data_IF_926928294054
#
_entry.id   IF_926928294054
#
_cell.length_a   1.000
_cell.length_b   1.000
_cell.length_c   1.000
_cell.angle_alpha   90.00
_cell.angle_beta   90.00
_cell.angle_gamma   90.00
#
_symmetry.space_group_name_H-M   'P 1'
#
loop_
_entity.id
_entity.type
_entity.pdbx_description
1 polymer ?
#
# COMPACT_ATOMS: atom_id res chain seq x y z
N UNK A 1 3.00 -22.77 10.71
CA UNK A 1 2.51 -23.39 12.30
C UNK A 1 0.92 -22.46 12.68
N UNK A 2 0.42 -23.22 12.99
CA UNK A 2 -0.99 -23.24 13.37
C UNK A 2 -0.77 -22.18 14.91
N UNK A 3 -1.47 -20.53 14.91
CA UNK A 3 -1.34 -19.67 16.01
C UNK A 3 -2.01 -20.24 17.12
N UNK A 4 -1.33 -20.64 18.27
CA UNK A 4 -2.28 -20.88 19.29
C UNK A 4 -2.79 -19.99 19.98
N UNK A 5 -4.35 -20.62 19.74
CA UNK A 5 -5.85 -19.85 20.25
C UNK A 5 -5.50 -18.95 21.80
N UNK A 6 -5.95 -18.28 22.09
CA UNK A 6 -6.48 -17.74 23.49
C UNK A 6 -6.82 -18.70 24.30
N UNK A 7 -8.01 -19.96 23.88
CA UNK A 7 -8.25 -20.59 24.90
C UNK A 7 -7.07 -21.95 25.17
N UNK A 8 -6.23 -21.81 24.22
CA UNK A 8 -5.31 -23.25 24.02
C UNK A 8 -3.87 -22.12 25.18
N UNK A 9 -4.17 -20.94 24.92
CA UNK A 9 -2.75 -20.14 25.91
C UNK A 9 -2.97 -19.97 27.37
N UNK A 10 -4.81 -19.83 27.49
CA UNK A 10 -4.93 -19.47 29.17
C UNK A 10 -4.64 -21.43 29.37
N UNK A 11 -5.06 -22.32 28.79
CA UNK A 11 -4.81 -23.56 29.02
C UNK A 11 -3.38 -24.19 29.47
N UNK A 12 -2.36 -23.68 28.61
CA UNK A 12 -0.77 -23.88 28.98
C UNK A 12 -0.32 -22.77 30.10
N UNK A 13 -0.90 -21.62 30.20
CA UNK A 13 -0.34 -21.01 31.18
C UNK A 13 -1.13 -21.17 32.69
N UNK A 14 -2.26 -22.15 32.78
CA UNK A 14 -2.57 -22.79 33.84
C UNK A 14 -2.41 -24.43 34.29
N UNK A 15 -1.34 -25.17 33.31
CA UNK A 15 -0.72 -26.48 32.78
C UNK A 15 -2.31 -26.91 33.15
N UNK A 16 -2.88 -26.79 32.55
CA UNK A 16 -3.94 -27.62 31.82
C UNK A 16 -3.47 -27.91 30.59
N UNK A 17 -2.83 -27.49 29.91
CA UNK A 17 -2.40 -28.16 28.20
C UNK A 17 -0.95 -28.17 27.98
N UNK A 18 -0.58 -29.08 27.13
CA UNK A 18 0.65 -28.53 26.74
C UNK A 18 0.79 -28.81 25.17
N UNK A 19 1.97 -27.79 25.06
CA UNK A 19 1.74 -26.98 23.50
C UNK A 19 2.35 -28.24 22.67
N UNK A 20 1.49 -28.55 21.20
CA UNK A 20 1.91 -29.11 20.23
C UNK A 20 3.44 -29.31 20.21
N UNK A 21 4.13 -28.22 20.07
CA UNK A 21 5.72 -28.22 19.33
C UNK A 21 6.56 -27.79 20.62
N UNK A 22 5.96 -28.39 22.13
CA UNK A 22 7.13 -28.24 23.13
C UNK A 22 8.32 -29.01 22.39
N UNK A 23 9.60 -29.05 23.01
CA UNK A 23 10.47 -30.05 22.45
C UNK A 23 10.49 -31.01 24.13
N UNK A 24 11.23 -31.98 23.55
CA UNK A 24 11.55 -33.27 24.63
C UNK A 24 12.85 -32.59 25.83
N UNK A 25 12.16 -32.40 26.81
CA UNK A 25 13.36 -31.78 27.66
C UNK A 25 13.40 -30.21 27.74
N UNK A 26 12.41 -29.94 27.15
CA UNK A 26 12.12 -28.06 27.13
C UNK A 26 11.07 -27.80 28.38
N UNK A 27 11.91 -26.86 29.14
CA UNK A 27 10.49 -26.56 30.29
C UNK A 27 9.72 -25.52 29.79
N UNK A 28 8.83 -25.38 30.47
CA UNK A 28 7.73 -24.17 29.99
C UNK A 28 7.89 -22.54 29.89
N UNK A 29 9.24 -22.63 30.54
CA UNK A 29 9.73 -21.00 30.61
C UNK A 29 10.67 -20.71 29.21
N UNK A 30 11.24 -22.06 28.81
CA UNK A 30 12.65 -22.08 27.70
C UNK A 30 11.89 -21.95 26.52
N UNK A 31 10.60 -23.16 26.82
CA UNK A 31 9.11 -22.77 25.03
C UNK A 31 8.62 -21.26 25.21
N UNK A 32 8.88 -21.12 26.18
CA UNK A 32 7.98 -18.88 26.16
C UNK A 32 9.23 -18.49 25.39
N UNK A 33 10.21 -18.28 26.07
CA UNK A 33 12.07 -17.79 25.71
C UNK A 33 12.08 -17.78 24.04
N UNK A 34 11.83 -18.77 23.70
CA UNK A 34 11.62 -19.51 22.66
C UNK A 34 11.13 -18.77 21.49
N UNK A 35 9.26 -18.92 22.08
CA UNK A 35 8.40 -17.79 21.06
C UNK A 35 8.44 -16.88 20.97
N UNK A 36 8.81 -15.98 22.00
CA UNK A 36 9.45 -14.30 22.31
C UNK A 36 9.96 -14.20 21.04
N UNK A 37 11.56 -15.04 21.30
CA UNK A 37 12.54 -15.12 19.83
C UNK A 37 12.43 -15.11 18.88
N UNK A 38 11.80 -16.25 18.31
CA UNK A 38 10.67 -16.31 17.40
C UNK A 38 9.87 -15.22 16.84
N UNK A 39 9.44 -14.63 17.63
CA UNK A 39 7.84 -13.46 17.26
C UNK A 39 8.96 -11.83 17.36
N UNK A 40 10.00 -11.94 17.80
CA UNK A 40 11.10 -10.65 18.07
C UNK A 40 11.78 -10.53 16.45
N UNK A 41 12.26 -12.19 16.04
CA UNK A 41 12.64 -11.88 14.94
C UNK A 41 12.03 -12.35 13.76
N UNK A 42 10.81 -12.41 13.52
CA UNK A 42 9.83 -12.34 12.52
C UNK A 42 9.54 -10.63 12.34
N UNK A 43 9.14 -10.02 13.75
CA UNK A 43 9.15 -8.49 14.16
C UNK A 43 9.92 -7.81 13.35
N UNK A 44 11.48 -8.11 13.64
CA UNK A 44 12.43 -7.17 13.07
C UNK A 44 12.91 -7.29 11.60
N UNK A 45 12.12 -8.89 11.00
CA UNK A 45 12.41 -8.85 9.38
C UNK A 45 11.60 -8.13 9.24
N UNK A 46 9.87 -8.26 9.20
CA UNK A 46 9.29 -7.53 8.59
C UNK A 46 9.11 -5.81 8.80
N UNK A 47 9.78 -5.67 9.93
CA UNK A 47 10.24 -4.04 9.95
C UNK A 47 10.90 -3.55 9.30
N UNK A 48 12.08 -4.42 8.86
CA UNK A 48 13.35 -4.51 8.11
C UNK A 48 12.64 -4.14 6.65
N UNK A 49 11.57 -4.91 6.59
CA UNK A 49 11.44 -5.27 4.73
C UNK A 49 10.33 -3.79 4.77
N UNK A 50 9.58 -3.07 5.23
CA UNK A 50 8.64 -2.06 5.56
C UNK A 50 9.70 -1.04 5.43
N UNK A 51 10.46 -0.75 5.94
CA UNK A 51 11.67 -0.11 6.13
C UNK A 51 12.72 -0.18 4.29
N UNK A 52 12.67 -0.91 3.96
CA UNK A 52 13.03 -1.13 2.55
C UNK A 52 12.56 -0.77 1.31
N UNK A 53 10.84 -1.09 1.56
CA UNK A 53 9.88 -0.94 1.33
C UNK A 53 9.66 0.70 0.61
N UNK A 54 9.92 1.63 2.17
CA UNK A 54 9.69 2.87 2.06
C UNK A 54 10.67 3.57 1.20
N UNK A 55 12.27 3.46 1.19
CA UNK A 55 13.06 3.71 0.89
C UNK A 55 13.29 3.66 -0.41
N UNK A 56 11.79 2.23 -1.53
CA UNK A 56 11.93 2.42 -3.02
C UNK A 56 10.72 2.96 -3.41
N UNK A 57 9.83 3.31 -2.24
CA UNK A 57 9.22 4.27 -2.63
C UNK A 57 9.24 5.33 -3.04
N UNK A 58 9.93 6.24 -1.59
CA UNK A 58 10.78 7.77 -1.77
C UNK A 58 11.67 7.39 -2.91
N UNK A 59 12.60 6.93 -3.61
CA UNK A 59 13.37 6.71 -5.16
C UNK A 59 12.29 6.88 -6.27
N UNK A 60 10.74 5.94 -6.53
CA UNK A 60 10.07 6.27 -7.23
C UNK A 60 9.55 7.27 -7.65
N UNK A 61 8.83 8.17 -6.15
CA UNK A 61 8.26 9.38 -5.92
C UNK A 61 9.59 9.94 -6.52
N UNK A 62 10.52 10.40 -6.41
CA UNK A 62 11.47 11.81 -6.55
C UNK A 62 11.66 11.49 -8.36
N UNK A 63 11.65 9.94 -8.96
CA UNK A 63 11.97 10.01 -10.75
C UNK A 63 10.54 10.24 -11.09
N UNK A 64 9.59 10.15 -10.70
CA UNK A 64 8.24 10.80 -11.18
C UNK A 64 8.69 11.81 -11.00
N UNK A 65 8.76 12.65 -9.98
CA UNK A 65 8.50 14.88 -9.99
C UNK A 65 9.59 14.79 -11.13
N UNK A 66 11.04 14.33 -11.03
CA UNK A 66 11.69 14.18 -12.48
C UNK A 66 11.26 14.03 -13.46
N UNK A 67 10.99 13.04 -13.97
CA UNK A 67 9.82 12.86 -15.13
C UNK A 67 9.04 14.14 -15.73
N UNK A 68 7.95 14.29 -14.21
CA UNK A 68 7.51 15.32 -14.41
C UNK A 68 7.61 16.70 -14.87
N UNK A 69 8.73 17.10 -14.17
CA UNK A 69 9.32 18.26 -14.23
C UNK A 69 10.04 18.15 -16.54
N UNK A 70 10.81 17.60 -16.63
CA UNK A 70 11.18 17.03 -17.54
C UNK A 70 9.90 17.29 -18.82
N UNK A 71 9.01 16.86 -18.29
CA UNK A 71 7.59 16.63 -19.56
C UNK A 71 7.02 18.07 -19.75
N UNK A 72 7.07 18.78 -18.39
CA UNK A 72 6.88 20.19 -18.81
C UNK A 72 7.28 21.03 -19.43
N UNK A 73 8.82 20.79 -18.95
CA UNK A 73 9.67 21.47 -19.94
C UNK A 73 9.33 20.85 -21.51
N UNK A 74 9.76 20.18 -21.65
CA UNK A 74 10.07 19.38 -23.21
C UNK A 74 8.03 20.34 -23.97
N UNK A 75 7.12 20.34 -22.82
CA UNK A 75 5.83 21.15 -23.24
C UNK A 75 6.17 22.43 -23.53
N UNK A 76 7.11 23.22 -22.99
CA UNK A 76 7.16 24.23 -22.92
C UNK A 76 8.24 24.49 -24.31
N UNK A 77 9.02 24.13 -24.38
CA UNK A 77 9.89 24.32 -25.27
C UNK A 77 8.86 24.16 -26.81
N UNK A 78 7.90 23.17 -26.83
CA UNK A 78 7.32 23.34 -28.03
C UNK A 78 6.60 24.10 -28.27
N UNK A 79 5.76 24.97 -27.18
CA UNK A 79 4.75 25.64 -27.15
C UNK A 79 5.46 26.91 -27.68
N UNK A 80 6.96 27.03 -27.20
CA UNK A 80 7.75 27.99 -27.52
C UNK A 80 8.15 28.41 -29.40
N UNK A 81 8.45 26.79 -29.63
CA UNK A 81 8.32 27.00 -30.83
C UNK A 81 7.62 27.18 -31.85
N UNK A 82 6.21 26.38 -31.80
CA UNK A 82 5.06 26.68 -32.64
C UNK A 82 4.81 28.20 -32.54
N UNK A 83 5.16 28.98 -31.37
CA UNK A 83 5.04 30.35 -30.88
C UNK A 83 5.76 31.00 -32.42
N UNK A 84 6.65 30.87 -32.40
CA UNK A 84 7.87 31.43 -32.84
C UNK A 84 7.71 30.91 -34.49
N UNK A 85 7.37 29.51 -35.00
CA UNK A 85 7.29 29.50 -35.92
C UNK A 85 5.46 30.48 -37.02
N UNK A 86 4.76 30.64 -35.78
CA UNK A 86 3.50 31.41 -36.29
C UNK A 86 4.09 33.01 -36.48
N UNK A 87 4.60 33.56 -35.68
CA UNK A 87 5.21 34.76 -35.76
C UNK A 87 5.54 34.66 -36.60
N UNK A 88 6.93 34.07 -37.29
CA UNK A 88 8.21 34.07 -38.61
C UNK A 88 7.24 34.04 -39.82
N UNK A 89 5.77 33.24 -39.95
CA UNK A 89 5.11 32.70 -40.73
C UNK A 89 3.80 33.78 -41.14
N UNK A 90 3.61 34.88 -40.06
CA UNK A 90 2.95 35.29 -40.23
C UNK A 90 1.29 34.89 -40.47
N UNK A 91 0.79 33.39 -40.20
CA UNK A 91 0.03 32.72 -39.79
C UNK A 91 -0.88 32.77 -39.10
N UNK A 92 -1.33 33.96 -38.11
CA UNK A 92 -2.33 33.38 -36.67
C UNK A 92 -3.52 32.72 -36.83
N UNK A 93 -3.78 32.16 -38.01
CA UNK A 93 -4.62 30.47 -38.23
C UNK A 93 -4.22 29.32 -37.78
N UNK A 94 -2.79 29.32 -37.59
CA UNK A 94 -2.21 28.16 -37.38
C UNK A 94 -2.75 27.73 -36.01
N UNK A 95 -4.17 26.81 -35.61
CA UNK A 95 -4.26 25.62 -34.55
C UNK A 95 -3.36 24.67 -34.31
N UNK A 96 -2.79 25.09 -33.74
CA UNK A 96 -1.41 23.77 -33.09
C UNK A 96 -2.17 23.26 -31.75
N UNK A 97 -2.44 22.17 -31.86
CA UNK A 97 -2.85 21.35 -30.65
C UNK A 97 -1.92 20.66 -29.54
N UNK A 98 -1.26 21.42 -28.49
CA UNK A 98 -0.54 20.91 -27.81
C UNK A 98 -0.69 19.10 -27.31
N UNK A 99 0.97 18.52 -27.31
CA UNK A 99 0.72 17.50 -27.20
C UNK A 99 0.58 16.74 -25.90
N UNK A 100 -0.49 15.93 -26.09
CA UNK A 100 -1.26 15.27 -24.90
C UNK A 100 0.01 14.08 -24.96
N UNK A 101 0.13 13.28 -23.67
CA UNK A 101 0.41 12.01 -23.51
C UNK A 101 -0.59 11.32 -22.23
N UNK A 102 -1.58 10.89 -22.86
CA UNK A 102 -2.58 10.33 -22.70
C UNK A 102 -2.37 8.99 -22.28
N UNK A 103 -1.40 8.23 -22.37
CA UNK A 103 -1.02 7.05 -22.00
C UNK A 103 -0.09 7.00 -20.59
N UNK A 104 0.60 7.96 -20.55
CA UNK A 104 0.98 8.62 -19.07
C UNK A 104 0.33 8.94 -18.09
N UNK A 105 -1.05 9.85 -18.40
CA UNK A 105 -1.80 9.90 -17.57
C UNK A 105 -2.71 8.67 -16.54
N UNK A 106 -2.96 7.83 -18.18
CA UNK A 106 -3.59 6.59 -17.70
C UNK A 106 -2.77 5.68 -16.86
N UNK A 107 -1.46 5.57 -17.12
CA UNK A 107 -0.25 5.18 -16.64
C UNK A 107 0.28 5.62 -14.91
N UNK A 108 -0.12 6.61 -14.60
CA UNK A 108 -0.23 7.30 -13.18
C UNK A 108 -1.56 6.92 -12.19
N UNK A 109 -2.84 7.27 -12.88
CA UNK A 109 -4.01 7.28 -12.28
C UNK A 109 -3.93 5.29 -11.77
N UNK A 110 -3.11 4.36 -13.43
CA UNK A 110 -2.92 3.13 -12.78
C UNK A 110 -2.21 2.86 -11.93
N UNK A 111 -1.27 3.41 -11.56
CA UNK A 111 -0.43 3.10 -10.51
C UNK A 111 -0.85 3.49 -8.97
N UNK A 112 -1.58 4.85 -9.11
CA UNK A 112 -2.04 5.36 -8.06
C UNK A 112 -3.52 4.31 -7.77
N UNK A 113 -4.09 3.56 -8.37
CA UNK A 113 -4.74 2.94 -8.33
C UNK A 113 -4.31 1.79 -7.66
N UNK A 114 -3.47 0.75 -7.74
CA UNK A 114 -2.60 0.26 -7.70
C UNK A 114 -2.28 0.03 -6.16
N UNK A 115 -1.67 1.38 -5.65
CA UNK A 115 -1.12 1.53 -4.39
C UNK A 115 -2.76 1.45 -3.39
N UNK A 116 -4.01 1.92 -3.61
CA UNK A 116 -5.05 1.76 -3.09
C UNK A 116 -5.11 0.45 -3.18
N UNK A 117 -5.13 -0.38 -4.51
CA UNK A 117 -5.39 -1.86 -3.92
C UNK A 117 -4.40 -2.63 -2.74
N UNK A 118 -3.59 -1.98 -2.54
CA UNK A 118 -2.56 -2.96 -1.60
C UNK A 118 -2.92 -1.97 0.30
N UNK A 119 -3.10 -1.05 -0.02
CA UNK A 119 -3.99 0.03 1.31
C UNK A 119 -5.27 -0.82 1.49
N UNK A 120 -6.22 -1.35 0.95
CA UNK A 120 -7.74 -2.02 0.90
C UNK A 120 -7.19 -3.78 1.15
N UNK A 121 -6.13 -4.26 0.66
CA UNK A 121 -5.62 -5.55 0.95
C UNK A 121 -4.81 -5.71 2.42
N UNK A 122 -4.44 -4.84 2.83
CA UNK A 122 -4.18 -4.74 4.28
C UNK A 122 -5.09 -4.36 4.92
N UNK A 123 -6.02 -3.19 5.10
CA UNK A 123 -6.93 -3.35 5.96
C UNK A 123 -8.09 -4.69 5.40
N UNK A 124 -8.31 -5.05 4.74
CA UNK A 124 -8.83 -6.38 4.49
C UNK A 124 -8.27 -7.21 5.69
N UNK A 125 -7.49 -7.50 5.25
CA UNK A 125 -6.65 -8.77 6.23
C UNK A 125 -6.54 -8.29 7.53
N UNK A 126 -6.49 -7.08 8.15
CA UNK A 126 -6.73 -6.61 9.19
C UNK A 126 -8.33 -7.01 10.25
N UNK A 127 -9.22 -6.58 8.94
CA UNK A 127 -10.49 -6.65 9.60
C UNK A 127 -10.57 -8.60 9.72
N UNK A 128 -10.05 -8.92 8.76
CA UNK A 128 -9.98 -10.65 8.98
C UNK A 128 -9.29 -11.46 10.24
N UNK A 129 -8.30 -10.62 10.46
CA UNK A 129 -7.70 -10.87 11.85
C UNK A 129 -8.28 -11.16 13.40
N UNK A 130 -8.99 -9.82 12.77
CA UNK A 130 -9.87 -9.25 13.81
C UNK A 130 -10.81 -10.13 14.03
N UNK A 131 -11.60 -10.34 13.08
CA UNK A 131 -13.09 -11.28 13.27
C UNK A 131 -12.39 -12.76 13.70
N UNK A 132 -11.09 -13.29 13.49
CA UNK A 132 -10.30 -14.39 13.62
C UNK A 132 -10.42 -14.85 14.98
N UNK A 133 -9.68 -13.63 15.83
CA UNK A 133 -9.29 -13.29 17.25
C UNK A 133 -10.41 -13.29 17.94
N UNK A 134 -11.31 -13.39 17.72
CA UNK A 134 -12.89 -13.60 18.74
C UNK A 134 -13.51 -11.80 18.49
N UNK A 135 -12.89 -10.60 17.58
CA UNK A 135 -14.07 -9.89 17.65
C UNK A 135 -15.35 -9.97 17.03
N UNK A 136 -16.15 -9.29 17.08
CA UNK A 136 -17.27 -8.97 16.55
C UNK A 136 -17.27 -8.39 15.05
N UNK A 137 -18.41 -9.15 14.19
CA UNK A 137 -18.66 -8.53 13.41
C UNK A 137 -18.48 -6.88 12.86
N UNK A 138 -19.82 -6.83 13.77
CA UNK A 138 -20.12 -5.33 13.91
C UNK A 138 -19.62 -4.51 15.09
N UNK A 139 -19.00 -4.91 16.02
CA UNK A 139 -18.04 -3.89 16.99
C UNK A 139 -17.44 -2.75 15.80
N UNK A 140 -17.00 -1.84 16.68
CA UNK A 140 -16.58 -0.31 16.52
C UNK A 140 -15.33 -0.47 15.60
N UNK A 141 -14.62 -1.20 15.83
CA UNK A 141 -13.19 -1.45 15.15
C UNK A 141 -13.32 -1.94 14.01
N UNK A 142 -14.65 -3.22 13.74
CA UNK A 142 -14.50 -4.17 12.10
C UNK A 142 -15.97 -2.93 11.65
N UNK A 143 -16.61 -1.77 12.10
CA UNK A 143 -17.15 -1.07 11.23
C UNK A 143 -16.29 0.01 11.03
N UNK A 144 -15.47 0.60 11.54
CA UNK A 144 -13.75 1.54 11.03
C UNK A 144 -13.33 1.45 9.86
N UNK A 145 -13.23 0.00 10.10
CA UNK A 145 -11.94 -0.78 9.53
C UNK A 145 -13.13 -1.16 7.77
N UNK A 146 -14.14 -1.25 7.89
CA UNK A 146 -14.93 -1.40 6.90
C UNK A 146 -14.90 0.26 5.97
N UNK A 147 -15.66 0.77 6.68
CA UNK A 147 -16.21 2.01 6.31
C UNK A 147 -14.54 3.04 5.36
N UNK A 148 -13.38 2.40 6.06
CA UNK A 148 -12.09 2.92 5.77
C UNK A 148 -12.07 1.80 3.88
N UNK A 149 -11.76 0.66 4.35
CA UNK A 149 -12.20 -0.02 2.28
C UNK A 149 -13.12 0.70 2.02
N UNK A 150 -14.31 0.72 2.22
CA UNK A 150 -15.26 1.41 1.34
C UNK A 150 -14.89 2.42 0.36
N UNK A 151 -14.73 3.22 1.31
CA UNK A 151 -13.99 4.69 1.17
C UNK A 151 -12.60 4.53 -0.06
N UNK A 152 -12.03 3.80 0.15
CA UNK A 152 -10.64 3.54 -0.66
C UNK A 152 -11.32 2.91 -1.81
N UNK A 153 -11.82 1.95 -1.72
CA UNK A 153 -12.50 1.28 -3.00
C UNK A 153 -13.27 2.43 -3.85
N UNK A 154 -14.15 3.34 -3.44
CA UNK A 154 -14.66 4.56 -4.23
C UNK A 154 -13.91 5.33 -4.59
N UNK A 155 -12.50 5.93 -4.12
CA UNK A 155 -11.90 7.08 -4.18
C UNK A 155 -10.93 5.59 -5.90
N UNK A 156 -10.93 4.72 -5.07
CA UNK A 156 -9.93 3.84 -6.89
C UNK A 156 -10.11 3.99 -8.00
N UNK A 157 -11.94 3.99 -7.56
CA UNK A 157 -12.74 4.06 -8.58
C UNK A 157 -13.03 5.61 -9.93
N UNK A 158 -12.96 6.51 -8.88
CA UNK A 158 -12.63 7.35 -9.01
C UNK A 158 -11.54 7.87 -9.75
N UNK A 159 -10.37 7.38 -9.55
CA UNK A 159 -9.23 8.05 -9.98
C UNK A 159 -9.27 6.91 -11.51
N UNK A 160 -9.17 5.94 -11.95
CA UNK A 160 -9.94 4.98 -12.86
C UNK A 160 -10.64 5.95 -14.28
N UNK A 161 -11.82 6.42 -13.75
CA UNK A 161 -12.44 7.00 -14.23
C UNK A 161 -12.14 8.78 -14.49
N UNK A 162 -10.90 8.76 -14.28
CA UNK A 162 -10.43 10.20 -14.47
C UNK A 162 -10.89 11.52 -13.49
N UNK A 163 -11.83 11.14 -12.73
CA UNK A 163 -12.42 12.21 -11.66
C UNK A 163 -12.30 12.88 -10.81
N UNK A 164 -11.10 12.00 -10.24
CA UNK A 164 -10.39 12.98 -9.08
C UNK A 164 -8.51 13.19 -9.36
N UNK A 165 -8.31 13.35 -10.79
CA UNK A 165 -7.31 14.19 -11.19
C UNK A 165 -7.09 15.96 -11.53
#
# INVERSE_FOLDING_TARGET
>A
MKQMTLIEMDGFLKGKCIPRDLKVNETNAEYLVRKFGELESKLETALRECRSAGITIDNLEAKCAALAAENAGLKAVESNLVRNIINDLGDTEFQYEKVKTPATYAFLAEVRAQCLNAFIQHHSAELDAHIKNSGEQFDEKSVRIRDIIVSARLFREQIRKGAAI
#
